data_IF_002237189227
#
_entry.id   IF_002237189227
#
_cell.length_a   1.000
_cell.length_b   1.000
_cell.length_c   1.000
_cell.angle_alpha   90.00
_cell.angle_beta   90.00
_cell.angle_gamma   90.00
#
_symmetry.space_group_name_H-M   'P 1'
#
loop_
_entity.id
_entity.type
_entity.pdbx_description
1 polymer ?
#
# COMPACT_ATOMS: atom_id res chain seq x y z
N UNK A 1 -2.14 -4.14 -13.81
CA UNK A 1 -1.11 -4.04 -14.58
C UNK A 1 0.10 -4.21 -13.46
N UNK A 2 0.96 -4.73 -14.25
CA UNK A 2 2.09 -4.96 -13.01
C UNK A 2 3.26 -4.45 -13.13
N UNK A 3 4.21 -3.64 -12.31
CA UNK A 3 5.27 -2.79 -12.57
C UNK A 3 6.65 -3.89 -12.85
N UNK A 4 6.84 -4.00 -13.89
CA UNK A 4 7.98 -4.72 -14.62
C UNK A 4 8.94 -3.80 -15.71
N UNK A 5 8.51 -2.85 -15.79
CA UNK A 5 8.94 -1.72 -17.34
C UNK A 5 9.49 -0.66 -16.75
N UNK A 6 10.60 -0.90 -15.31
CA UNK A 6 11.44 0.59 -15.24
C UNK A 6 13.22 -0.32 -15.65
N UNK A 7 13.09 -0.20 -17.12
CA UNK A 7 14.24 -0.29 -17.83
C UNK A 7 15.62 -0.01 -16.86
N UNK A 8 16.56 -0.88 -17.12
CA UNK A 8 17.93 -0.94 -16.08
C UNK A 8 18.82 -0.15 -17.09
N UNK A 9 18.72 0.84 -18.20
CA UNK A 9 19.32 1.69 -19.08
C UNK A 9 19.50 3.17 -18.86
N UNK A 10 19.55 3.68 -18.10
CA UNK A 10 20.04 4.87 -17.86
C UNK A 10 21.29 5.25 -17.53
N UNK A 11 22.39 5.12 -18.42
CA UNK A 11 23.84 5.66 -17.81
C UNK A 11 23.86 7.45 -17.69
N UNK A 12 24.41 6.72 -16.43
CA UNK A 12 24.09 8.61 -15.81
C UNK A 12 25.49 9.27 -16.49
N UNK A 13 25.16 10.48 -17.16
CA UNK A 13 25.67 11.06 -17.75
C UNK A 13 26.91 11.74 -17.66
N UNK A 14 28.15 11.69 -18.68
CA UNK A 14 29.50 11.73 -18.12
C UNK A 14 29.89 13.25 -17.63
N UNK A 15 29.04 13.97 -17.64
CA UNK A 15 28.69 15.43 -17.20
C UNK A 15 27.44 15.86 -16.24
N UNK A 16 27.30 16.38 -15.55
CA UNK A 16 26.09 17.05 -14.49
C UNK A 16 25.05 18.12 -15.44
N UNK A 17 24.21 17.77 -16.17
CA UNK A 17 23.65 18.96 -17.01
C UNK A 17 23.34 20.33 -16.38
N UNK A 18 23.51 20.12 -14.64
CA UNK A 18 23.25 21.59 -14.60
C UNK A 18 24.59 22.38 -14.42
N UNK A 19 25.85 21.61 -13.80
CA UNK A 19 26.86 22.50 -13.46
C UNK A 19 27.93 22.10 -14.88
N UNK A 20 28.00 21.22 -15.42
CA UNK A 20 29.05 20.65 -16.12
C UNK A 20 29.81 19.94 -15.90
N UNK A 21 29.99 19.94 -14.31
CA UNK A 21 30.93 18.92 -13.40
C UNK A 21 30.95 17.38 -14.09
N UNK A 22 32.32 16.76 -13.77
CA UNK A 22 32.56 15.64 -14.36
C UNK A 22 31.99 14.38 -13.35
N UNK A 23 31.34 13.65 -13.77
CA UNK A 23 30.60 12.25 -13.18
C UNK A 23 31.08 11.24 -12.95
N UNK A 24 31.76 10.57 -12.13
CA UNK A 24 31.79 9.65 -11.82
C UNK A 24 31.11 8.39 -11.31
N UNK A 25 30.84 7.51 -12.08
CA UNK A 25 30.25 6.17 -11.61
C UNK A 25 31.21 5.00 -11.77
N UNK A 26 30.38 4.04 -11.11
CA UNK A 26 30.97 2.63 -11.68
C UNK A 26 29.58 1.39 -12.18
N UNK A 27 30.12 0.68 -12.47
CA UNK A 27 28.69 -0.24 -12.99
C UNK A 27 28.30 -1.21 -11.42
N UNK A 28 29.93 -1.39 -10.48
CA UNK A 28 29.05 -2.14 -9.64
C UNK A 28 29.19 -1.06 -8.21
N UNK A 29 28.41 0.15 -8.17
CA UNK A 29 28.38 1.18 -7.23
C UNK A 29 26.76 1.00 -7.39
N UNK A 30 26.16 -0.17 -7.59
CA UNK A 30 24.64 -0.30 -7.63
C UNK A 30 24.53 -1.62 -6.31
N UNK A 31 23.21 -1.29 -5.28
CA UNK A 31 22.73 -2.44 -4.50
C UNK A 31 20.97 -2.24 -4.83
N UNK A 32 21.08 -3.40 -5.64
CA UNK A 32 19.53 -4.09 -6.40
C UNK A 32 18.93 -5.26 -5.50
N UNK A 33 17.61 -4.94 -5.12
CA UNK A 33 16.74 -6.15 -4.20
C UNK A 33 15.56 -6.18 -5.41
N UNK A 34 14.67 -7.24 -5.49
CA UNK A 34 13.86 -7.34 -5.57
C UNK A 34 12.21 -6.04 -5.34
N UNK A 35 12.15 -5.20 -4.34
CA UNK A 35 11.93 -4.39 -4.30
C UNK A 35 12.47 -3.21 -3.93
N UNK A 36 14.00 -2.96 -3.52
CA UNK A 36 14.92 -1.44 -3.73
C UNK A 36 15.97 -1.57 -4.98
N UNK A 37 16.10 -0.41 -5.08
CA UNK A 37 17.83 -0.12 -5.66
C UNK A 37 18.37 1.06 -5.22
N UNK A 38 19.20 1.41 -5.26
CA UNK A 38 20.09 2.37 -5.14
C UNK A 38 21.63 1.94 -5.73
N UNK A 39 21.78 3.50 -6.19
CA UNK A 39 23.26 3.53 -7.18
C UNK A 39 23.92 5.05 -6.58
N UNK A 40 25.21 4.80 -6.52
CA UNK A 40 26.11 5.37 -6.02
C UNK A 40 26.57 6.73 -7.42
N UNK A 41 26.41 7.69 -7.61
CA UNK A 41 27.72 8.60 -8.13
C UNK A 41 28.41 9.64 -7.78
N UNK A 42 29.48 10.03 -8.30
CA UNK A 42 30.29 11.19 -7.54
C UNK A 42 30.26 12.11 -8.32
N UNK A 43 29.71 13.38 -8.20
CA UNK A 43 29.80 14.54 -8.89
C UNK A 43 31.42 15.28 -8.41
N UNK A 44 31.83 15.94 -9.45
CA UNK A 44 33.27 16.81 -9.15
C UNK A 44 34.23 16.24 -8.04
N UNK A 45 34.17 14.92 -8.19
CA UNK A 45 35.08 14.63 -7.00
C UNK A 45 34.98 14.98 -5.82
N UNK A 46 34.08 15.15 -5.27
CA UNK A 46 33.57 15.82 -3.90
C UNK A 46 32.66 15.79 -3.46
N UNK A 47 31.10 15.33 -4.56
CA UNK A 47 30.05 15.22 -4.07
C UNK A 47 29.53 13.81 -4.48
N UNK A 48 28.93 13.38 -2.98
CA UNK A 48 28.27 11.82 -3.19
C UNK A 48 26.96 11.80 -3.73
N UNK A 49 26.46 10.98 -4.64
CA UNK A 49 24.76 11.64 -4.95
C UNK A 49 24.37 10.17 -4.94
N UNK A 50 23.37 9.89 -4.28
CA UNK A 50 22.63 8.43 -3.74
C UNK A 50 21.33 8.73 -4.97
N UNK A 51 21.26 7.89 -5.40
CA UNK A 51 19.62 7.59 -6.13
C UNK A 51 19.53 6.66 -5.94
N UNK A 52 17.94 6.00 -5.18
CA UNK A 52 17.23 5.16 -4.90
C UNK A 52 15.71 5.64 -5.17
N UNK A 53 15.41 4.35 -5.47
CA UNK A 53 13.99 3.63 -6.17
C UNK A 53 13.64 2.42 -5.11
N UNK A 54 12.23 2.24 -4.81
CA UNK A 54 11.41 1.03 -4.25
C UNK A 54 11.65 1.37 -2.66
N UNK A 55 10.99 0.52 -1.94
CA UNK A 55 10.67 0.39 -0.85
C UNK A 55 11.96 -0.08 0.18
N UNK A 56 12.69 0.75 0.92
CA UNK A 56 13.71 0.65 1.70
C UNK A 56 13.34 0.14 3.29
N UNK A 57 13.70 -1.22 3.18
CA UNK A 57 13.99 -1.75 4.54
C UNK A 57 15.27 -2.07 5.73
N UNK A 58 14.43 -2.66 7.13
CA UNK A 58 15.75 -2.14 7.71
C UNK A 58 16.73 -3.50 7.39
N UNK A 59 17.17 -4.11 7.00
CA UNK A 59 17.86 -5.53 6.33
C UNK A 59 18.80 -4.93 5.24
N UNK A 60 18.00 -3.71 4.33
CA UNK A 60 19.25 -3.11 3.20
C UNK A 60 20.16 -1.83 3.96
N UNK A 61 19.58 -1.79 4.93
CA UNK A 61 20.67 -0.17 5.38
C UNK A 61 22.36 -0.55 5.62
N UNK A 62 22.42 -2.12 6.17
CA UNK A 62 24.06 -2.52 6.32
C UNK A 62 24.93 -2.56 5.18
N UNK A 63 24.53 -3.43 4.14
CA UNK A 63 25.13 -3.64 2.54
C UNK A 63 25.22 -2.10 2.09
N UNK A 64 23.70 -0.93 2.38
CA UNK A 64 23.75 -0.14 1.70
C UNK A 64 25.04 1.45 2.14
N UNK A 65 25.28 1.07 3.54
CA UNK A 65 26.50 1.64 3.95
C UNK A 65 28.06 1.05 3.61
N UNK A 66 27.95 -0.26 3.68
CA UNK A 66 29.25 -1.06 2.78
C UNK A 66 29.15 -0.76 1.50
N UNK A 67 28.51 -0.59 1.01
CA UNK A 67 28.41 -0.06 -0.65
C UNK A 67 29.29 1.66 -0.45
N UNK A 68 28.53 1.70 -0.25
CA UNK A 68 29.23 3.90 0.18
C UNK A 68 30.34 3.37 0.73
N UNK A 69 30.95 3.12 1.61
CA UNK A 69 32.09 2.98 2.31
C UNK A 69 32.86 2.26 1.10
N UNK A 70 32.53 1.75 0.33
CA UNK A 70 33.65 1.52 -1.37
C UNK A 70 33.47 2.22 -2.23
N UNK A 71 32.67 2.54 -2.43
CA UNK A 71 32.58 4.15 -3.20
C UNK A 71 33.21 5.34 -2.64
N UNK A 72 33.30 5.48 -1.48
CA UNK A 72 34.15 6.79 -0.52
C UNK A 72 35.44 6.47 -0.86
N UNK A 73 35.99 4.79 -0.57
CA UNK A 73 37.44 4.29 -0.82
C UNK A 73 37.41 4.58 -2.32
N UNK A 74 37.05 4.14 -3.20
CA UNK A 74 37.28 3.98 -4.82
C UNK A 74 37.32 5.26 -5.43
N UNK A 75 36.83 6.29 -4.92
CA UNK A 75 36.25 7.81 -5.06
C UNK A 75 37.91 8.41 -4.36
N UNK A 76 38.66 8.08 -3.50
CA UNK A 76 39.10 9.20 -2.64
C UNK A 76 38.72 10.00 -1.56
N UNK A 77 37.53 9.60 -1.09
CA UNK A 77 37.02 10.24 -0.25
C UNK A 77 37.04 9.51 0.94
N UNK A 78 37.76 9.26 1.49
CA UNK A 78 38.08 8.39 2.85
C UNK A 78 37.68 9.16 4.03
N UNK A 79 38.87 10.52 3.78
CA UNK A 79 39.05 11.08 4.89
C UNK A 79 37.64 12.04 5.12
N UNK A 80 37.40 12.74 4.54
CA UNK A 80 36.64 13.75 4.27
C UNK A 80 35.63 14.04 2.88
N UNK A 81 34.97 14.68 2.88
CA UNK A 81 33.97 15.19 1.88
C UNK A 81 33.16 16.06 1.71
N UNK A 82 32.92 17.23 0.32
CA UNK A 82 32.37 18.09 0.91
C UNK A 82 30.68 18.02 0.80
N UNK A 83 29.98 17.51 0.25
CA UNK A 83 28.86 17.36 0.46
C UNK A 83 27.91 15.85 -0.15
N UNK A 84 26.55 15.86 0.42
CA UNK A 84 26.14 13.86 0.00
C UNK A 84 24.35 15.11 -0.57
N UNK A 85 24.46 14.19 -1.60
CA UNK A 85 22.65 14.69 -1.95
C UNK A 85 22.32 12.72 -2.08
N UNK A 86 21.17 13.39 -1.49
CA UNK A 86 20.31 11.88 -1.79
C UNK A 86 18.65 12.01 -2.33
N UNK A 87 18.66 11.33 -3.21
CA UNK A 87 17.23 11.65 -4.49
C UNK A 87 16.41 10.41 -3.33
N UNK A 88 15.32 11.11 -3.29
CA UNK A 88 13.75 10.04 -2.60
C UNK A 88 12.47 10.47 -3.52
N UNK A 89 12.97 10.69 -5.18
CA UNK A 89 11.91 10.68 -6.01
C UNK A 89 10.98 9.67 -6.61
N UNK A 90 11.58 8.39 -6.75
CA UNK A 90 11.27 7.11 -6.89
C UNK A 90 10.94 6.38 -5.19
N UNK A 91 11.39 6.77 -4.50
CA UNK A 91 11.46 6.16 -2.86
C UNK A 91 9.81 6.02 -2.51
N UNK A 92 9.31 5.03 -2.45
CA UNK A 92 7.80 4.18 -2.16
C UNK A 92 7.76 4.37 -0.58
N UNK A 93 8.58 4.25 0.61
CA UNK A 93 8.63 4.58 1.81
C UNK A 93 9.80 4.24 2.28
N UNK A 94 9.81 3.74 3.51
CA UNK A 94 10.84 3.09 4.66
C UNK A 94 10.09 2.83 5.84
N UNK A 95 10.63 1.37 6.30
CA UNK A 95 10.28 0.91 7.94
C UNK A 95 10.71 1.88 8.65
N UNK A 96 9.81 1.95 9.76
CA UNK A 96 10.39 2.95 11.32
C UNK A 96 12.11 1.96 11.46
N UNK A 97 12.17 0.57 11.47
CA UNK A 97 13.32 0.22 12.04
C UNK A 97 14.27 0.93 10.82
N UNK A 98 14.41 0.52 9.88
CA UNK A 98 14.90 0.79 8.50
C UNK A 98 15.77 2.58 8.96
N UNK A 99 14.49 3.66 9.27
CA UNK A 99 14.94 4.79 9.41
C UNK A 99 15.96 5.44 10.35
N UNK A 100 15.70 4.67 11.83
CA UNK A 100 16.62 4.12 12.68
C UNK A 100 17.34 3.87 13.07
N UNK A 101 18.19 2.77 11.96
CA UNK A 101 18.98 2.03 11.36
C UNK A 101 19.98 3.15 10.58
N UNK A 102 19.11 3.77 9.52
CA UNK A 102 19.98 4.62 8.79
C UNK A 102 20.86 6.18 9.76
N UNK A 103 19.82 6.53 10.07
CA UNK A 103 20.30 7.29 11.49
C UNK A 103 21.16 6.93 12.53
N UNK A 104 21.40 6.10 12.67
CA UNK A 104 22.19 5.42 13.58
C UNK A 104 23.87 5.32 12.92
N UNK A 105 23.51 4.69 11.65
CA UNK A 105 25.04 4.33 10.94
C UNK A 105 25.17 5.84 9.99
N UNK A 106 25.01 6.69 9.66
CA UNK A 106 25.08 8.27 9.10
C UNK A 106 25.61 8.73 10.53
N UNK A 107 25.08 8.72 11.90
CA UNK A 107 26.39 9.57 12.95
C UNK A 107 27.60 8.40 12.76
N UNK A 108 27.40 7.07 12.66
CA UNK A 108 28.68 6.15 13.11
C UNK A 108 29.71 6.65 11.83
N UNK A 109 29.04 6.83 10.87
CA UNK A 109 29.59 7.51 9.40
C UNK A 109 30.30 8.62 9.47
N UNK A 110 29.94 9.59 9.68
CA UNK A 110 29.78 10.99 10.36
C UNK A 110 31.57 11.08 11.26
N UNK A 111 31.24 10.23 12.28
CA UNK A 111 32.71 9.53 12.85
C UNK A 111 33.82 9.44 12.59
N UNK A 112 33.72 8.93 11.40
CA UNK A 112 35.08 8.92 10.93
C UNK A 112 35.03 9.78 9.30
N UNK A 113 34.23 9.52 8.55
CA UNK A 113 34.43 10.29 7.40
C UNK A 113 33.58 11.47 7.29
N UNK A 114 33.45 12.63 7.89
CA UNK A 114 33.23 14.01 7.85
C UNK A 114 32.72 14.71 7.49
N UNK A 115 31.52 15.46 6.30
CA UNK A 115 31.06 16.11 5.21
C UNK A 115 30.25 17.59 5.98
N UNK A 116 30.37 18.33 5.18
CA UNK A 116 30.35 19.19 5.21
C UNK A 116 28.41 20.04 5.20
N UNK A 117 28.17 19.55 3.77
CA UNK A 117 26.25 19.55 3.64
C UNK A 117 25.98 18.47 3.11
N UNK A 118 24.32 18.26 3.56
CA UNK A 118 23.58 17.07 3.46
C UNK A 118 22.56 17.16 2.88
N UNK A 119 22.09 17.61 1.23
CA UNK A 119 21.02 17.89 0.54
C UNK A 119 20.24 16.29 0.34
N UNK A 120 18.81 16.74 0.66
CA UNK A 120 17.85 15.67 -0.20
C UNK A 120 17.15 16.50 -1.02
N UNK A 121 16.33 15.57 -1.83
CA UNK A 121 15.75 16.60 -2.83
C UNK A 121 14.22 14.86 -3.09
N UNK A 122 13.26 15.51 -3.39
CA UNK A 122 12.25 14.56 -3.77
C UNK A 122 11.73 13.85 -2.95
N UNK A 123 11.83 14.33 -1.70
CA UNK A 123 11.30 14.27 -0.40
C UNK A 123 9.76 14.02 -0.36
N UNK A 124 9.22 13.22 0.29
CA UNK A 124 8.06 13.43 0.74
C UNK A 124 7.73 14.51 2.21
N UNK A 125 6.72 15.06 1.86
CA UNK A 125 6.34 16.33 3.05
C UNK A 125 6.54 15.47 4.48
N UNK A 126 6.63 14.54 4.92
CA UNK A 126 6.86 13.74 5.93
C UNK A 126 8.41 13.78 6.33
N UNK A 127 9.01 13.24 4.74
CA UNK A 127 10.93 13.33 5.10
C UNK A 127 11.63 14.38 5.10
N UNK A 128 10.55 15.40 4.70
CA UNK A 128 11.21 16.82 4.88
C UNK A 128 11.23 17.31 6.44
N UNK A 129 9.78 17.13 6.85
CA UNK A 129 9.96 17.49 8.17
C UNK A 129 11.13 16.93 9.06
N UNK A 130 11.15 15.19 8.63
CA UNK A 130 11.99 14.51 9.71
C UNK A 130 13.98 15.13 9.45
N UNK A 131 13.99 15.77 8.17
CA UNK A 131 15.24 16.06 7.55
C UNK A 131 15.34 17.65 8.39
N UNK A 132 14.35 18.02 8.11
CA UNK A 132 14.56 19.61 9.04
C UNK A 132 14.54 19.59 10.62
N UNK A 133 13.57 18.70 11.45
CA UNK A 133 14.08 18.10 12.87
C UNK A 133 15.19 17.19 12.80
N UNK A 134 16.39 16.50 12.13
CA UNK A 134 17.31 16.31 12.28
C UNK A 134 18.77 17.24 12.11
N UNK A 135 18.23 18.31 11.36
CA UNK A 135 19.23 19.61 11.27
C UNK A 135 20.10 20.16 12.46
N UNK A 136 18.76 19.88 13.88
CA UNK A 136 18.78 20.69 14.46
C UNK A 136 19.99 20.07 15.89
N UNK A 137 20.37 18.67 15.28
CA UNK A 137 21.19 17.48 16.32
C UNK A 137 22.30 17.38 15.24
N UNK A 138 22.33 17.50 14.32
CA UNK A 138 23.25 17.37 13.14
C UNK A 138 24.84 17.94 13.36
N UNK A 139 25.93 17.87 13.27
CA UNK A 139 27.39 18.55 13.07
C UNK A 139 27.51 18.90 11.84
N UNK A 140 26.63 18.73 10.92
CA UNK A 140 26.70 18.95 9.52
C UNK A 140 25.47 19.94 8.87
N UNK A 141 25.35 20.56 7.93
CA UNK A 141 23.68 21.53 7.51
C UNK A 141 23.04 20.72 6.30
N UNK A 142 22.05 20.93 6.75
CA UNK A 142 21.07 19.75 6.46
C UNK A 142 20.08 21.01 5.08
N UNK A 143 19.72 20.43 3.90
CA UNK A 143 19.24 21.51 3.28
C UNK A 143 17.83 20.37 2.30
N UNK A 144 17.12 21.08 2.09
CA UNK A 144 15.83 20.40 1.22
C UNK A 144 15.54 20.93 -0.02
N UNK A 145 16.01 20.65 -0.95
CA UNK A 145 15.62 21.16 -2.56
C UNK A 145 14.50 20.68 -2.60
N UNK A 146 14.05 20.94 -3.91
CA UNK A 146 12.42 20.81 -4.28
C UNK A 146 12.78 19.68 -5.53
N UNK A 147 14.22 19.84 -6.32
CA UNK A 147 14.21 19.12 -7.26
C UNK A 147 15.54 18.93 -7.31
N UNK A 148 16.07 18.34 -8.61
CA UNK A 148 17.45 17.57 -8.83
C UNK A 148 18.65 19.64 -8.99
N UNK A 149 18.28 19.94 -10.04
CA UNK A 149 18.37 21.25 -10.27
C UNK A 149 18.62 22.04 -9.14
N UNK A 150 17.69 22.17 -8.29
CA UNK A 150 18.05 22.92 -7.13
C UNK A 150 19.26 22.37 -6.16
N UNK A 151 18.91 20.80 -5.91
CA UNK A 151 20.22 20.30 -5.18
C UNK A 151 21.04 20.94 -5.49
N UNK A 152 21.67 20.66 -7.12
CA UNK A 152 23.26 20.74 -7.32
C UNK A 152 23.60 22.42 -7.23
N UNK A 153 22.57 23.41 -7.67
CA UNK A 153 22.92 24.49 -6.90
C UNK A 153 23.35 24.99 -6.50
N UNK A 154 22.32 24.75 -4.87
CA UNK A 154 22.95 24.34 -3.52
C UNK A 154 24.09 23.98 -3.37
N UNK A 155 24.35 22.75 -3.91
CA UNK A 155 26.06 22.03 -3.81
C UNK A 155 27.14 23.25 -4.28
N UNK A 156 27.03 23.92 -5.74
CA UNK A 156 27.80 24.58 -5.97
C UNK A 156 27.93 26.08 -5.32
N UNK A 157 26.56 26.54 -4.57
CA UNK A 157 26.43 27.72 -3.96
C UNK A 157 27.42 27.37 -2.62
N UNK A 158 27.38 26.06 -2.16
CA UNK A 158 28.62 25.94 -0.85
C UNK A 158 29.80 26.19 -1.67
N UNK A 159 30.08 24.75 -2.20
CA UNK A 159 31.39 24.87 -2.72
C UNK A 159 32.46 26.51 -3.26
N UNK A 160 31.67 26.88 -3.56
CA UNK A 160 31.94 28.18 -4.03
C UNK A 160 32.16 29.32 -3.04
N UNK A 161 31.73 29.07 -1.90
CA UNK A 161 31.74 30.04 -0.52
C UNK A 161 30.79 31.17 -0.81
N UNK A 162 29.21 31.42 -1.63
CA UNK A 162 28.42 32.14 -1.52
C UNK A 162 27.26 31.84 -0.77
N UNK A 163 27.03 32.65 0.09
CA UNK A 163 25.87 32.61 0.58
C UNK A 163 24.43 32.57 -0.18
N UNK A 164 24.26 31.61 -0.37
CA UNK A 164 22.64 31.36 -1.08
C UNK A 164 21.39 31.56 -0.45
N UNK A 165 20.89 32.59 -1.05
CA UNK A 165 19.64 33.72 -0.49
C UNK A 165 18.58 33.05 -0.37
N UNK A 166 18.70 31.72 -0.54
CA UNK A 166 17.36 30.80 -0.98
C UNK A 166 17.63 29.55 0.67
N UNK A 167 17.45 29.63 1.93
CA UNK A 167 17.25 29.01 3.30
C UNK A 167 18.38 29.17 4.04
N UNK A 168 17.62 29.76 5.28
CA UNK A 168 18.23 30.73 6.65
C UNK A 168 18.96 29.84 6.99
N UNK A 169 20.46 29.92 7.23
CA UNK A 169 21.05 29.40 8.20
C UNK A 169 20.77 29.68 9.63
N UNK A 170 19.88 29.24 10.37
CA UNK A 170 19.65 29.66 11.73
C UNK A 170 21.61 29.50 12.75
N UNK A 171 22.62 30.43 12.07
CA UNK A 171 23.31 30.68 13.15
C UNK A 171 23.15 31.48 14.71
N UNK A 172 23.09 30.86 15.91
CA UNK A 172 23.21 31.55 17.05
C UNK A 172 24.12 31.30 17.48
N UNK A 173 25.55 31.54 17.37
CA UNK A 173 26.52 31.25 18.64
C UNK A 173 26.06 32.11 19.84
N UNK A 174 26.04 31.08 20.96
CA UNK A 174 26.32 31.69 22.39
C UNK A 174 26.19 30.56 23.06
N UNK A 175 27.54 30.23 24.14
CA UNK A 175 27.79 28.69 25.11
C UNK A 175 27.17 29.66 26.11
N UNK A 176 26.28 28.73 26.95
CA UNK A 176 25.42 29.12 27.84
C UNK A 176 26.53 28.05 29.16
N UNK A 177 26.97 28.95 29.78
CA UNK A 177 27.55 28.24 31.21
C UNK A 177 27.02 26.88 31.84
N UNK A 178 27.16 26.03 31.87
CA UNK A 178 26.67 24.38 31.88
C UNK A 178 26.25 24.29 32.97
N UNK A 179 25.56 24.82 34.21
CA UNK A 179 24.79 25.45 35.37
C UNK A 179 23.17 25.64 34.86
N UNK A 180 23.16 26.37 34.05
CA UNK A 180 21.71 27.45 33.82
C UNK A 180 21.03 26.44 32.44
N UNK A 181 21.51 25.85 31.89
CA UNK A 181 21.58 25.10 30.58
C UNK A 181 20.21 24.03 30.74
N UNK A 182 20.50 23.52 32.38
CA UNK A 182 19.78 22.05 32.41
C UNK A 182 18.38 22.27 32.86
N UNK A 183 17.93 23.45 33.64
CA UNK A 183 16.97 23.82 34.30
C UNK A 183 16.55 24.41 32.65
N UNK A 184 16.43 24.78 31.44
CA UNK A 184 15.91 25.77 31.03
C UNK A 184 15.64 24.72 29.66
N UNK A 185 16.41 23.85 30.04
CA UNK A 185 16.51 22.56 29.01
C UNK A 185 14.87 21.65 29.29
N UNK A 186 14.20 21.75 30.39
CA UNK A 186 13.55 20.64 31.31
C UNK A 186 12.27 21.47 31.25
N UNK A 187 12.24 22.61 31.40
CA UNK A 187 10.84 23.73 30.51
C UNK A 187 10.54 23.48 29.22
N UNK A 188 11.42 23.67 27.99
CA UNK A 188 10.89 23.14 26.98
C UNK A 188 10.25 21.75 26.29
N UNK A 189 11.01 20.78 27.16
CA UNK A 189 10.63 19.04 27.20
C UNK A 189 9.30 19.14 27.84
N UNK A 190 8.97 19.69 28.73
CA UNK A 190 8.09 19.57 29.74
C UNK A 190 6.72 20.49 28.90
N UNK A 191 7.05 21.67 28.05
CA UNK A 191 6.04 22.38 27.31
C UNK A 191 5.86 21.14 25.98
N UNK A 192 6.55 20.42 25.33
CA UNK A 192 6.65 19.79 24.37
C UNK A 192 5.71 17.79 25.05
N UNK A 193 6.14 17.77 25.88
CA UNK A 193 5.58 16.53 26.33
C UNK A 193 3.84 16.60 26.94
N UNK A 194 3.47 17.96 27.73
CA UNK A 194 1.99 18.68 27.62
C UNK A 194 1.43 19.10 26.45
N UNK A 195 2.05 19.22 25.12
CA UNK A 195 1.76 19.58 23.91
C UNK A 195 1.31 18.12 23.07
N UNK A 196 2.35 17.06 23.60
CA UNK A 196 1.96 15.92 22.78
C UNK A 196 0.66 15.17 23.76
N UNK A 197 0.69 14.87 24.93
CA UNK A 197 -0.52 14.49 25.85
C UNK A 197 -1.61 15.52 25.55
N UNK A 198 -1.85 16.84 24.88
CA UNK A 198 -2.96 16.97 24.54
C UNK A 198 -3.54 16.78 23.14
N UNK A 199 -2.74 15.86 22.47
CA UNK A 199 -3.07 15.73 21.14
C UNK A 199 -4.10 14.33 21.25
N UNK A 200 -5.46 14.12 21.02
CA UNK A 200 -6.31 13.00 21.29
C UNK A 200 -5.60 12.62 19.81
N UNK A 201 -5.00 11.46 19.39
CA UNK A 201 -4.65 10.86 18.14
C UNK A 201 -5.58 9.85 17.88
N UNK A 202 -6.87 10.06 18.12
CA UNK A 202 -8.26 9.30 17.55
C UNK A 202 -9.26 10.23 17.27
N UNK A 203 -9.14 11.20 17.31
CA UNK A 203 -10.40 12.31 16.85
C UNK A 203 -9.50 13.21 15.70
N UNK A 204 -10.24 13.64 14.62
CA UNK A 204 -9.73 14.73 13.98
C UNK A 204 -9.21 16.11 14.24
N UNK A 205 -8.26 16.30 13.94
CA UNK A 205 -8.20 17.72 14.05
C UNK A 205 -7.52 18.21 15.68
N UNK A 206 -7.06 18.92 16.06
CA UNK A 206 -6.59 19.57 17.27
C UNK A 206 -7.78 20.16 18.26
N UNK A 207 -7.86 19.25 19.50
CA UNK A 207 -8.33 19.89 20.24
C UNK A 207 -7.56 21.36 20.95
N UNK A 208 -7.34 22.21 21.23
CA UNK A 208 -6.53 23.45 21.59
C UNK A 208 -5.46 24.02 20.88
N UNK A 209 -5.53 25.58 21.20
CA UNK A 209 -4.33 25.86 20.65
C UNK A 209 -3.40 26.40 21.66
N UNK A 210 -2.47 25.65 22.01
CA UNK A 210 -1.12 25.89 22.33
C UNK A 210 -0.93 26.95 21.98
N UNK A 211 -1.07 28.11 22.32
CA UNK A 211 -0.10 29.15 21.74
C UNK A 211 1.32 28.91 21.81
N UNK A 212 2.21 28.12 20.95
CA UNK A 212 3.73 28.13 21.20
C UNK A 212 4.22 28.79 20.73
N UNK A 213 4.90 30.01 21.55
CA UNK A 213 5.81 30.98 21.22
C UNK A 213 6.42 30.59 20.09
N UNK A 214 7.18 31.94 19.12
CA UNK A 214 7.22 31.63 17.87
C UNK A 214 9.30 31.56 18.07
N UNK A 215 9.60 31.90 19.67
CA UNK A 215 10.61 31.85 19.70
C UNK A 215 11.13 30.46 20.40
N UNK A 216 10.14 29.61 20.33
CA UNK A 216 10.79 28.23 21.23
C UNK A 216 11.37 27.48 20.01
N UNK A 217 12.68 27.21 21.11
CA UNK A 217 13.47 26.56 20.36
C UNK A 217 13.05 25.52 19.76
N UNK A 218 12.35 24.80 20.30
CA UNK A 218 11.42 23.06 20.14
C UNK A 218 10.49 23.46 18.95
N UNK A 219 10.21 24.65 18.19
CA UNK A 219 8.83 25.08 17.83
C UNK A 219 8.95 24.19 16.36
N UNK A 220 10.46 23.90 15.79
CA UNK A 220 9.96 22.97 14.52
C UNK A 220 9.52 21.79 14.89
N UNK A 221 9.80 21.63 16.31
CA UNK A 221 9.06 19.83 16.84
C UNK A 221 8.03 20.01 16.84
N UNK A 222 7.12 21.07 17.43
CA UNK A 222 5.61 21.64 17.08
C UNK A 222 5.17 21.69 15.19
N UNK A 223 5.57 21.91 14.89
CA UNK A 223 5.26 22.13 13.76
C UNK A 223 5.71 20.59 12.85
N UNK A 224 6.43 19.95 13.17
CA UNK A 224 6.38 18.76 12.52
C UNK A 224 5.22 17.73 13.66
N UNK A 225 4.13 17.66 14.45
CA UNK A 225 3.96 16.92 15.31
C UNK A 225 2.44 17.06 15.12
N UNK A 226 2.36 18.53 13.97
CA UNK A 226 0.44 19.11 13.74
C UNK A 226 1.03 18.48 12.26
N UNK A 227 1.95 18.50 11.61
CA UNK A 227 1.68 17.88 9.83
C UNK A 227 2.01 16.13 10.27
N UNK A 228 2.54 15.61 11.05
CA UNK A 228 2.18 13.90 11.64
C UNK A 228 0.34 13.73 11.81
N UNK A 229 -0.35 14.68 13.05
CA UNK A 229 -1.09 14.54 12.87
C UNK A 229 -2.56 14.59 12.02
N UNK A 230 -2.35 15.73 11.40
CA UNK A 230 -2.86 16.03 9.96
C UNK A 230 -3.04 14.56 9.11
N UNK A 231 -1.84 14.38 8.95
CA UNK A 231 -1.50 12.75 7.99
C UNK A 231 -2.23 12.05 8.67
N UNK A 232 -2.26 11.78 9.79
CA UNK A 232 -2.91 10.62 10.60
C UNK A 232 -4.51 10.81 10.46
N UNK A 233 -4.61 11.47 10.49
CA UNK A 233 -6.64 12.29 10.38
C UNK A 233 -6.56 11.74 8.97
N UNK A 234 -6.21 12.12 7.98
CA UNK A 234 -6.67 12.21 6.78
C UNK A 234 -6.37 10.55 6.54
N UNK A 235 -5.27 9.59 7.09
CA UNK A 235 -5.66 8.20 6.79
C UNK A 235 -6.86 7.43 7.52
N UNK A 236 -6.98 8.01 8.68
CA UNK A 236 -8.26 7.33 9.39
C UNK A 236 -9.58 7.52 8.84
N UNK A 237 -9.73 8.97 7.99
CA UNK A 237 -10.88 9.39 7.35
C UNK A 237 -10.65 8.33 6.00
N UNK A 238 -9.46 7.89 5.37
CA UNK A 238 -9.63 7.35 4.13
C UNK A 238 -10.24 5.90 4.31
N UNK A 239 -9.28 5.67 5.23
CA UNK A 239 -9.60 3.96 6.23
C UNK A 239 -11.23 3.59 6.94
N UNK A 240 -12.01 4.91 6.90
CA UNK A 240 -13.00 5.21 7.65
C UNK A 240 -14.12 4.97 6.09
N UNK A 241 -14.02 5.63 5.46
CA UNK A 241 -14.40 5.57 3.72
C UNK A 241 -14.35 4.03 2.95
N UNK A 242 -13.26 3.99 3.46
CA UNK A 242 -13.20 2.33 2.42
C UNK A 242 -13.58 1.45 3.37
N UNK A 243 -13.69 1.10 5.12
CA UNK A 243 -14.60 0.68 5.96
C UNK A 243 -15.72 0.72 5.30
N UNK A 244 -16.49 2.12 5.47
CA UNK A 244 -18.18 2.59 5.31
C UNK A 244 -18.50 1.74 3.82
N UNK A 245 -17.29 2.00 2.88
CA UNK A 245 -17.77 1.63 1.30
C UNK A 245 -17.85 0.05 1.43
N UNK A 246 -16.93 -0.66 2.21
CA UNK A 246 -16.92 -2.37 1.82
C UNK A 246 -17.98 -2.87 2.82
N UNK A 247 -18.75 -2.00 3.98
CA UNK A 247 -19.59 -2.40 4.88
C UNK A 247 -20.95 -1.91 3.86
N UNK A 248 -20.90 -1.30 2.93
CA UNK A 248 -22.31 -0.54 2.04
C UNK A 248 -22.00 -1.84 1.44
N UNK A 249 -21.00 -2.09 0.24
CA UNK A 249 -21.49 -3.35 -1.04
C UNK A 249 -21.55 -4.82 0.21
N UNK A 250 -21.23 -5.03 1.09
CA UNK A 250 -21.48 -6.06 1.49
C UNK A 250 -23.31 -6.08 1.83
N UNK A 251 -23.53 -4.83 2.49
CA UNK A 251 -25.15 -4.92 2.61
C UNK A 251 -25.94 -4.61 1.23
N UNK A 252 -25.60 -4.18 0.73
CA UNK A 252 -25.79 -4.13 -0.96
C UNK A 252 -26.09 -5.74 -1.17
N UNK A 253 -25.17 -6.52 -1.23
CA UNK A 253 -25.33 -7.45 -1.54
C UNK A 253 -26.33 -8.75 -0.97
N UNK A 254 -25.82 -8.63 0.61
CA UNK A 254 -26.85 -9.36 0.75
C UNK A 254 -27.84 -8.98 0.79
N UNK A 255 -28.80 -7.87 0.39
CA UNK A 255 -30.23 -7.36 -0.02
C UNK A 255 -30.45 -7.86 -1.11
N UNK A 256 -29.56 -7.95 -2.40
CA UNK A 256 -30.06 -8.51 -3.26
C UNK A 256 -30.07 -9.85 -4.19
N UNK A 257 -29.20 -10.51 -3.19
CA UNK A 257 -29.69 -11.74 -2.70
C UNK A 257 -30.83 -12.22 -1.88
N UNK A 258 -30.91 -11.75 -1.15
CA UNK A 258 -32.14 -11.50 -0.18
C UNK A 258 -33.61 -11.40 -1.03
N UNK A 259 -33.50 -10.60 -1.97
CA UNK A 259 -34.51 -9.65 -2.93
C UNK A 259 -34.93 -11.01 -3.92
N UNK A 260 -34.07 -11.98 -4.38
CA UNK A 260 -34.29 -13.18 -5.41
C UNK A 260 -35.37 -14.33 -4.56
N UNK A 261 -36.26 -13.87 -5.36
CA UNK A 261 -37.25 -15.50 -5.08
C UNK A 261 -36.73 -16.34 -5.15
N UNK A 262 -35.59 -17.21 -6.24
CA UNK A 262 -35.50 -18.68 -6.48
C UNK A 262 -34.31 -18.41 -5.75
N UNK A 263 -34.31 -19.98 -5.32
CA UNK A 263 -32.97 -20.03 -4.68
C UNK A 263 -31.63 -19.81 -5.46
N UNK A 264 -30.29 -19.35 -4.64
CA UNK A 264 -29.72 -19.27 -5.21
C UNK A 264 -28.26 -19.70 -4.16
N UNK A 265 -27.45 -20.58 -5.04
CA UNK A 265 -26.20 -21.01 -4.03
C UNK A 265 -24.89 -20.52 -4.56
N UNK A 266 -23.85 -20.11 -4.14
CA UNK A 266 -22.81 -19.82 -4.69
C UNK A 266 -21.44 -20.29 -4.15
N UNK A 267 -20.90 -21.39 -4.82
CA UNK A 267 -19.95 -22.15 -5.22
C UNK A 267 -18.46 -21.84 -5.26
N UNK A 268 -17.14 -22.30 -4.42
CA UNK A 268 -15.88 -21.90 -4.49
C UNK A 268 -15.11 -22.78 -6.15
N UNK A 269 -14.22 -21.86 -6.18
CA UNK A 269 -13.59 -23.28 -7.21
C UNK A 269 -13.56 -24.30 -7.62
N UNK A 270 -13.72 -24.94 -5.78
CA UNK A 270 -13.85 -26.14 -6.22
C UNK A 270 -14.60 -27.12 -5.58
N UNK A 271 -16.17 -26.51 -5.85
CA UNK A 271 -17.48 -26.37 -5.70
C UNK A 271 -17.79 -26.84 -4.48
N UNK A 272 -17.51 -25.63 -3.24
CA UNK A 272 -18.06 -26.28 -1.97
C UNK A 272 -18.96 -24.99 -1.80
N UNK A 273 -20.28 -24.50 -1.10
CA UNK A 273 -21.14 -24.06 -0.71
C UNK A 273 -20.39 -23.00 -0.04
N UNK A 274 -20.48 -21.24 -0.52
CA UNK A 274 -19.82 -20.14 0.04
C UNK A 274 -21.42 -19.33 0.63
N UNK A 275 -22.06 -19.50 -0.36
CA UNK A 275 -23.04 -18.83 0.17
C UNK A 275 -24.74 -19.09 -0.21
N UNK A 276 -25.56 -18.89 0.44
CA UNK A 276 -26.67 -19.11 0.09
C UNK A 276 -27.88 -18.27 0.06
N UNK A 277 -28.74 -17.85 -0.65
CA UNK A 277 -29.87 -16.82 0.19
C UNK A 277 -30.80 -17.79 0.84
N UNK A 278 -31.82 -16.72 1.48
CA UNK A 278 -33.21 -17.38 2.19
C UNK A 278 -34.38 -18.03 1.51
N UNK A 279 -34.12 -18.05 0.25
CA UNK A 279 -35.01 -18.59 -0.48
C UNK A 279 -34.29 -20.41 -0.71
N UNK A 280 -33.45 -20.44 -1.24
CA UNK A 280 -32.66 -21.74 -1.07
C UNK A 280 -32.76 -22.37 0.22
N UNK A 281 -32.87 -21.88 1.70
CA UNK A 281 -33.10 -22.50 2.71
C UNK A 281 -34.45 -22.79 2.63
N UNK A 282 -35.18 -21.95 2.37
CA UNK A 282 -36.99 -22.64 2.44
C UNK A 282 -37.25 -23.44 1.94
N UNK A 283 -36.88 -23.08 0.20
CA UNK A 283 -37.22 -24.38 -0.60
C UNK A 283 -36.67 -25.87 -0.21
N UNK A 284 -35.13 -25.47 -0.14
CA UNK A 284 -34.57 -26.87 0.24
C UNK A 284 -34.35 -27.20 1.59
N UNK A 285 -34.72 -26.80 2.84
CA UNK A 285 -34.64 -27.34 4.10
C UNK A 285 -33.37 -27.13 4.86
N UNK A 286 -32.23 -26.78 4.44
CA UNK A 286 -30.99 -26.67 4.84
C UNK A 286 -31.13 -25.16 5.01
N UNK A 287 -30.07 -25.19 6.54
CA UNK A 287 -29.67 -23.68 6.77
C UNK A 287 -28.54 -23.57 6.42
N UNK A 288 -28.31 -22.10 6.31
CA UNK A 288 -26.68 -21.82 5.37
C UNK A 288 -25.66 -21.89 6.34
N UNK A 289 -25.51 -22.13 7.50
CA UNK A 289 -24.74 -22.88 8.68
C UNK A 289 -24.47 -23.93 8.40
N UNK A 290 -25.31 -25.15 8.14
CA UNK A 290 -24.93 -26.54 7.19
C UNK A 290 -24.03 -26.84 6.20
N UNK A 291 -24.20 -25.89 5.65
CA UNK A 291 -23.87 -25.97 3.81
C UNK A 291 -22.36 -25.41 3.83
N UNK A 292 -22.20 -24.11 4.65
CA UNK A 292 -21.03 -23.46 4.74
C UNK A 292 -19.47 -24.00 4.52
N UNK A 293 -18.76 -23.62 3.52
CA UNK A 293 -17.47 -25.18 2.93
C UNK A 293 -17.62 -26.71 2.54
N UNK A 294 -19.39 -26.68 2.51
CA UNK A 294 -19.43 -28.57 1.99
C UNK A 294 -20.07 -28.36 1.09
N UNK A 295 -19.86 -29.85 0.29
CA UNK A 295 -20.84 -29.74 -0.56
C UNK A 295 -22.04 -30.55 -0.63
N UNK A 296 -23.39 -30.20 -1.17
CA UNK A 296 -24.76 -30.29 -0.68
C UNK A 296 -25.18 -31.59 -1.61
N UNK A 297 -24.98 -32.37 -0.61
CA UNK A 297 -25.86 -34.01 -1.39
C UNK A 297 -27.26 -33.74 -1.27
N UNK A 298 -27.52 -33.11 -2.53
CA UNK A 298 -29.22 -33.09 -2.96
C UNK A 298 -28.97 -33.36 -4.25
N UNK A 299 -27.67 -34.12 -5.20
CA UNK A 299 -28.17 -34.08 -6.43
C UNK A 299 -28.53 -35.95 -6.51
N UNK A 300 -29.62 -36.52 -6.75
CA UNK A 300 -29.85 -37.81 -7.14
C UNK A 300 -28.87 -38.62 -8.00
N UNK A 301 -29.00 -39.54 -7.39
CA UNK A 301 -27.62 -40.46 -8.06
C UNK A 301 -27.29 -40.64 -9.98
N UNK A 302 -28.65 -40.27 -10.46
CA UNK A 302 -29.17 -40.53 -12.07
C UNK A 302 -29.16 -38.90 -12.36
N UNK A 303 -28.48 -38.12 -11.79
CA UNK A 303 -28.28 -36.41 -12.19
C UNK A 303 -26.97 -36.21 -12.14
N UNK A 304 -26.05 -37.00 -11.14
CA UNK A 304 -24.89 -37.03 -11.09
C UNK A 304 -24.01 -36.39 -12.08
N UNK A 305 -24.06 -36.99 -13.33
CA UNK A 305 -23.35 -37.14 -14.57
C UNK A 305 -23.43 -35.52 -15.31
N UNK A 306 -24.86 -35.51 -15.30
CA UNK A 306 -25.59 -34.24 -16.34
C UNK A 306 -25.21 -33.22 -15.03
N UNK A 307 -24.69 -33.51 -13.85
CA UNK A 307 -24.43 -32.03 -12.75
C UNK A 307 -23.08 -31.89 -13.20
N UNK A 308 -22.28 -32.79 -13.55
CA UNK A 308 -20.93 -32.94 -13.45
C UNK A 308 -20.90 -32.11 -14.94
N UNK A 309 -21.53 -32.71 -15.74
CA UNK A 309 -21.32 -31.65 -17.38
C UNK A 309 -21.67 -30.44 -17.52
N UNK A 310 -22.68 -30.20 -16.39
CA UNK A 310 -23.18 -28.39 -16.28
C UNK A 310 -22.17 -27.86 -15.71
N UNK A 311 -21.48 -28.17 -14.81
CA UNK A 311 -20.34 -27.82 -13.61
C UNK A 311 -18.98 -27.37 -14.79
N UNK A 312 -19.23 -28.61 -15.63
CA UNK A 312 -17.83 -27.85 -16.65
C UNK A 312 -18.13 -27.15 -17.57
N UNK A 313 -19.21 -27.04 -18.44
CA UNK A 313 -19.28 -26.09 -19.14
C UNK A 313 -19.53 -24.52 -17.99
N UNK A 314 -19.62 -24.62 -17.34
CA UNK A 314 -20.12 -23.21 -16.58
C UNK A 314 -18.52 -22.95 -16.35
N UNK A 315 -17.60 -23.84 -15.84
CA UNK A 315 -15.69 -23.47 -16.25
C UNK A 315 -15.33 -22.97 -18.07
N UNK A 316 -16.16 -23.97 -18.87
CA UNK A 316 -15.34 -23.72 -20.36
C UNK A 316 -15.77 -22.69 -20.94
N UNK A 317 -17.30 -22.56 -20.72
CA UNK A 317 -18.31 -21.65 -21.78
C UNK A 317 -18.81 -20.51 -20.65
N UNK A 318 -18.69 -20.06 -19.62
CA UNK A 318 -18.91 -19.02 -18.43
C UNK A 318 -20.31 -19.07 -17.84
N UNK A 319 -21.27 -19.70 -19.28
CA UNK A 319 -22.71 -20.24 -18.49
C UNK A 319 -23.21 -21.26 -18.91
N UNK A 320 -24.09 -21.76 -18.09
CA UNK A 320 -24.78 -23.04 -18.47
C UNK A 320 -26.34 -22.98 -17.88
N UNK A 321 -27.28 -23.97 -18.62
CA UNK A 321 -28.23 -23.98 -18.64
C UNK A 321 -29.13 -25.01 -18.54
N UNK A 322 -30.04 -25.74 -17.73
CA UNK A 322 -30.48 -27.00 -17.76
C UNK A 322 -31.25 -27.67 -16.82
N UNK A 323 -32.11 -28.08 -17.40
CA UNK A 323 -33.48 -28.74 -16.47
C UNK A 323 -32.62 -30.20 -15.57
N UNK A 324 -32.76 -30.37 -14.15
CA UNK A 324 -32.47 -31.58 -13.46
C UNK A 324 -33.51 -31.94 -12.17
N UNK A 325 -32.89 -32.95 -11.92
CA UNK A 325 -34.03 -33.23 -10.50
C UNK A 325 -33.04 -32.84 -9.15
N UNK A 326 -33.23 -32.76 -8.10
CA UNK A 326 -32.75 -32.01 -6.38
C UNK A 326 -33.44 -33.24 -5.59
N UNK A 327 -33.06 -32.90 -4.60
CA UNK A 327 -33.29 -33.91 -2.79
C UNK A 327 -33.84 -32.41 -2.29
N UNK A 328 -34.62 -31.84 -1.44
CA UNK A 328 -34.76 -31.28 -0.43
C UNK A 328 -33.91 -32.30 1.08
N UNK A 329 -33.61 -31.34 1.76
CA UNK A 329 -32.96 -32.28 3.39
C UNK A 329 -34.45 -33.20 3.66
N UNK A 330 -35.62 -33.01 3.41
CA UNK A 330 -37.03 -34.29 3.91
C UNK A 330 -36.94 -35.26 2.46
N UNK A 331 -35.96 -35.32 1.65
CA UNK A 331 -35.98 -36.42 0.04
C UNK A 331 -36.90 -36.31 -0.83
N UNK A 332 -37.84 -35.04 -0.15
CA UNK A 332 -38.78 -34.62 -1.56
C UNK A 332 -38.05 -34.49 -2.59
N UNK A 333 -38.25 -34.65 -3.99
CA UNK A 333 -37.61 -34.66 -5.36
C UNK A 333 -38.68 -33.64 -5.98
N UNK A 334 -37.44 -32.23 -6.10
CA UNK A 334 -37.93 -31.06 -6.96
C UNK A 334 -37.62 -30.83 -8.71
N UNK A 335 -38.54 -30.46 -9.27
CA UNK A 335 -38.19 -30.58 -10.56
C UNK A 335 -37.15 -28.98 -10.93
N UNK A 336 -36.08 -29.04 -11.26
CA UNK A 336 -35.50 -27.69 -11.33
C UNK A 336 -34.61 -27.38 -12.80
N UNK A 337 -35.13 -26.16 -12.73
CA UNK A 337 -34.05 -25.48 -14.13
C UNK A 337 -33.14 -24.80 -12.84
N UNK A 338 -32.04 -25.08 -13.91
CA UNK A 338 -30.74 -24.68 -13.11
C UNK A 338 -29.99 -23.86 -14.49
N UNK A 339 -29.91 -22.17 -13.74
CA UNK A 339 -29.01 -21.25 -14.68
C UNK A 339 -27.28 -21.06 -13.66
N UNK A 340 -26.37 -21.53 -14.36
CA UNK A 340 -24.87 -20.84 -13.78
C UNK A 340 -24.44 -20.39 -14.63
N UNK A 341 -23.18 -19.20 -13.82
CA UNK A 341 -22.62 -18.47 -14.33
C UNK A 341 -21.46 -18.51 -13.47
N UNK A 342 -20.14 -18.88 -14.11
CA UNK A 342 -19.12 -18.43 -13.80
C UNK A 342 -18.77 -16.78 -13.19
N UNK A 343 -18.03 -16.29 -11.87
CA UNK A 343 -17.43 -15.15 -11.53
C UNK A 343 -16.11 -15.34 -11.70
N UNK A 344 -15.17 -14.76 -12.63
CA UNK A 344 -13.99 -14.92 -13.08
C UNK A 344 -12.65 -13.56 -12.13
N UNK A 345 -11.91 -13.57 -11.98
CA UNK A 345 -11.54 -12.60 -11.35
C UNK A 345 -10.40 -11.56 -13.15
N UNK A 346 -9.83 -10.62 -12.53
CA UNK A 346 -9.04 -9.85 -13.30
C UNK A 346 -8.25 -10.76 -14.59
N UNK A 347 -7.75 -11.77 -13.92
CA UNK A 347 -6.72 -12.19 -14.91
C UNK A 347 -8.06 -13.49 -15.96
N UNK A 348 -9.35 -13.47 -15.72
CA UNK A 348 -9.62 -14.54 -16.03
C UNK A 348 -9.96 -15.74 -15.85
N UNK A 349 -8.90 -15.86 -15.01
CA UNK A 349 -9.42 -17.24 -13.76
C UNK A 349 -10.50 -17.53 -13.18
N UNK A 350 -11.35 -18.71 -12.94
CA UNK A 350 -12.46 -19.29 -12.56
C UNK A 350 -12.12 -19.04 -10.83
N UNK A 351 -13.06 -18.20 -10.23
CA UNK A 351 -12.77 -18.08 -8.83
C UNK A 351 -14.42 -18.87 -7.69
N UNK A 352 -15.51 -18.50 -8.67
CA UNK A 352 -16.70 -19.45 -7.96
C UNK A 352 -17.75 -19.40 -9.33
N UNK A 353 -18.46 -19.94 -8.45
CA UNK A 353 -19.65 -20.15 -9.60
C UNK A 353 -21.18 -19.58 -8.97
N UNK A 354 -22.31 -18.69 -9.00
CA UNK A 354 -23.08 -18.39 -9.17
C UNK A 354 -24.27 -19.32 -9.61
N UNK A 355 -25.18 -20.12 -9.04
CA UNK A 355 -26.17 -20.88 -9.45
C UNK A 355 -27.78 -20.41 -9.38
N UNK A 356 -29.02 -20.36 -9.85
CA UNK A 356 -30.10 -19.83 -9.58
C UNK A 356 -30.95 -21.07 -10.48
N UNK A 357 -31.74 -21.76 -8.75
CA UNK A 357 -32.67 -22.62 -9.21
C UNK A 357 -33.81 -22.13 -9.21
N UNK A 358 -34.84 -22.44 -10.17
CA UNK A 358 -36.16 -22.10 -10.75
C UNK A 358 -36.78 -23.40 -10.20
N UNK A 359 -37.90 -23.56 -9.48
CA UNK A 359 -38.67 -24.64 -9.29
C UNK A 359 -39.99 -24.42 -10.83
N UNK A 360 -39.65 -25.54 -11.16
CA UNK A 360 -40.64 -25.48 -12.63
C UNK A 360 -41.62 -26.95 -12.43
N UNK A 361 -41.84 -27.42 -11.03
CA UNK A 361 -42.67 -28.32 -11.16
C UNK A 361 -44.43 -28.18 -11.54
N UNK A 362 -44.75 -26.67 -11.21
CA UNK A 362 -46.13 -26.68 -11.15
C UNK A 362 -46.07 -26.36 -13.16
N UNK A 363 -45.41 -25.38 -13.93
CA UNK A 363 -45.50 -25.61 -15.01
C UNK A 363 -45.43 -27.04 -15.90
N UNK A 364 -44.50 -28.15 -14.95
CA UNK A 364 -44.15 -29.44 -15.70
C UNK A 364 -45.98 -29.77 -15.86
N UNK A 365 -46.50 -29.77 -14.59
CA UNK A 365 -47.70 -30.38 -14.24
C UNK A 365 -48.81 -30.01 -14.93
N UNK A 366 -48.79 -28.21 -15.21
CA UNK A 366 -49.82 -28.10 -16.11
C UNK A 366 -49.33 -28.65 -17.46
N UNK A 367 -48.22 -28.95 -18.04
CA UNK A 367 -48.03 -28.83 -19.40
C UNK A 367 -48.46 -30.46 -20.07
N UNK A 368 -48.22 -31.63 -18.79
CA UNK A 368 -48.52 -32.62 -18.68
C UNK A 368 -50.10 -32.59 -18.84
N UNK A 369 -50.59 -31.78 -17.61
CA UNK A 369 -52.54 -32.16 -17.75
C UNK A 369 -52.76 -31.70 -19.67
N UNK A 370 -52.08 -30.34 -20.02
CA UNK A 370 -52.84 -30.07 -21.11
C UNK A 370 -52.60 -30.98 -22.66
N UNK A 371 -51.05 -31.67 -22.50
CA UNK A 371 -50.44 -32.96 -23.41
C UNK A 371 -51.31 -33.84 -23.22
N UNK A 372 -52.19 -34.43 -22.01
CA UNK A 372 -53.33 -35.29 -21.36
C UNK A 372 -54.32 -34.96 -22.42
N UNK A 373 -55.03 -33.82 -21.96
CA UNK A 373 -55.86 -33.28 -22.78
C UNK A 373 -55.73 -33.43 -24.27
N UNK A 374 -55.30 -32.77 -24.25
CA UNK A 374 -54.82 -32.78 -26.63
C UNK A 374 -54.85 -34.00 -26.95
N UNK A 375 -53.81 -34.80 -26.39
CA UNK A 375 -54.21 -36.82 -26.58
C UNK A 375 -55.20 -37.20 -26.76
N UNK A 376 -56.15 -37.17 -25.22
CA UNK A 376 -57.61 -37.47 -25.53
C UNK A 376 -58.44 -36.74 -26.73
N UNK A 377 -58.38 -35.85 -26.59
CA UNK A 377 -59.27 -34.90 -27.84
C UNK A 377 -58.60 -35.64 -29.07
N UNK A 378 -57.79 -36.02 -29.47
CA UNK A 378 -57.09 -36.24 -30.89
C UNK A 378 -57.48 -37.97 -30.98
N UNK A 379 -57.52 -38.63 -29.82
CA UNK A 379 -57.63 -40.13 -30.13
C UNK A 379 -59.71 -39.88 -30.02
N UNK A 380 -60.53 -39.06 -30.18
CA UNK A 380 -61.36 -39.16 -30.20
C UNK A 380 -62.00 -38.40 -31.38
N UNK A 381 -61.30 -37.87 -32.27
CA UNK A 381 -61.75 -37.93 -33.88
C UNK A 381 -60.80 -39.01 -34.71
#
# INVERSE_FOLDING_TARGET
>A
MRPADIQHNDRSPAKCPVTGWPVLNRPDWIYAKEDFTIRYEVLDGRIVHAIASGYLDADYIRPIFGLRRRVLEEAGLEEAFEGFIANFVAVSGSSYRARLKYIKLLKAQYQHTPFDIYITYGASRWLRAAVKISSLFTAFKVFVAADYEEAVTLAEGHLSGTPSAAGSPASSSGNPQAADSEHFTEAYIDELYNYIGSIDWRKKGFQFPVEISTKNPLRPVFDAIELIKGEVDELFEEHQLSENALKQSREQYRALLGAIPDPVVIYDARGNATCVNKAFEKIYGWKREDLLGGKIDFVPPEEVESTRAGWQQVIDESQAFFETRRYNRSGRELNIQASSAAIRNQQGEHIASIVIHRDVSERRRAEKTMNQQFKYLSALH
#
